data_IF_827107481340
#
_entry.id   IF_827107481340
#
_cell.length_a   1.000
_cell.length_b   1.000
_cell.length_c   1.000
_cell.angle_alpha   90.00
_cell.angle_beta   90.00
_cell.angle_gamma   90.00
#
_symmetry.space_group_name_H-M   'P 1'
#
loop_
_entity.id
_entity.type
_entity.pdbx_description
1 polymer ?
#
# COMPACT_ATOMS: atom_id res chain seq x y z
N UNK A 1 -9.19 -19.64 4.07
CA UNK A 1 -8.44 -18.48 3.79
C UNK A 1 -8.15 -17.54 4.38
N UNK A 2 -6.53 -17.06 4.65
CA UNK A 2 -6.36 -16.32 5.56
C UNK A 2 -6.88 -15.45 6.62
N UNK A 3 -7.25 -15.41 7.59
CA UNK A 3 -8.49 -15.33 8.56
C UNK A 3 -7.07 -14.65 9.75
N UNK A 4 -7.62 -13.20 10.35
CA UNK A 4 -6.85 -12.82 11.33
C UNK A 4 -7.79 -12.20 12.04
N UNK A 5 -7.17 -11.96 13.86
CA UNK A 5 -7.26 -10.98 14.36
C UNK A 5 -6.72 -9.80 14.41
N UNK A 6 -7.01 -8.73 14.73
CA UNK A 6 -6.29 -7.60 14.41
C UNK A 6 -6.99 -6.36 15.77
N UNK A 7 -6.08 -5.68 16.12
CA UNK A 7 -6.66 -4.36 17.07
C UNK A 7 -6.70 -3.30 15.60
N UNK A 8 -7.23 -2.23 15.48
CA UNK A 8 -6.99 -1.13 14.96
C UNK A 8 -7.41 -0.15 15.97
N UNK A 9 -6.36 0.82 15.58
CA UNK A 9 -6.60 2.39 16.46
C UNK A 9 -7.08 2.90 15.64
N UNK A 10 -8.48 3.98 15.56
CA UNK A 10 -8.91 5.19 15.32
C UNK A 10 -8.60 6.37 15.29
N UNK A 11 -7.54 6.87 14.79
CA UNK A 11 -7.88 8.05 15.53
C UNK A 11 -8.45 9.49 15.02
N UNK A 12 -9.44 10.44 15.94
CA UNK A 12 -9.96 11.60 15.33
C UNK A 12 -9.38 12.32 16.11
N UNK A 13 -9.10 13.42 15.02
CA UNK A 13 -8.39 14.70 16.09
C UNK A 13 -8.73 16.02 15.54
N UNK A 14 -9.30 17.11 16.54
CA UNK A 14 -9.50 18.43 15.90
C UNK A 14 -9.79 19.64 16.53
N UNK A 15 -10.34 20.71 16.73
CA UNK A 15 -10.00 21.92 17.40
C UNK A 15 -11.38 22.11 17.94
N UNK A 16 -12.46 21.48 17.98
CA UNK A 16 -13.51 21.27 18.83
C UNK A 16 -13.45 19.89 19.53
N UNK A 17 -13.90 19.81 20.85
CA UNK A 17 -13.91 18.32 21.50
C UNK A 17 -15.15 18.17 21.34
N UNK A 18 -16.30 18.45 21.01
CA UNK A 18 -17.51 17.78 20.58
C UNK A 18 -17.70 16.76 19.56
N UNK A 19 -16.86 18.35 18.31
CA UNK A 19 -17.00 17.35 17.02
C UNK A 19 -15.62 16.09 16.99
N UNK A 20 -14.95 16.10 17.63
CA UNK A 20 -14.06 14.61 17.84
C UNK A 20 -14.88 13.36 18.32
N UNK A 21 -15.63 14.04 19.59
CA UNK A 21 -16.48 12.84 20.32
C UNK A 21 -17.32 12.52 19.39
N UNK A 22 -18.03 13.27 18.11
CA UNK A 22 -19.15 13.00 17.71
C UNK A 22 -18.57 12.25 16.43
N UNK A 23 -17.18 12.10 15.63
CA UNK A 23 -16.55 12.03 14.84
C UNK A 23 -16.35 10.19 15.09
N UNK A 24 -16.17 10.27 16.22
CA UNK A 24 -15.44 8.79 17.06
C UNK A 24 -17.07 7.83 16.93
N UNK A 25 -17.78 9.01 17.59
CA UNK A 25 -19.34 8.21 17.78
C UNK A 25 -19.86 7.38 16.48
N UNK A 26 -19.40 8.36 15.20
CA UNK A 26 -20.43 7.90 13.48
C UNK A 26 -18.99 6.73 13.26
N UNK A 27 -17.74 6.91 13.60
CA UNK A 27 -17.02 6.01 13.41
C UNK A 27 -17.65 4.16 14.26
N UNK A 28 -17.63 4.20 15.29
CA UNK A 28 -18.14 3.40 15.88
C UNK A 28 -19.20 2.75 15.13
N UNK A 29 -20.14 3.67 14.87
CA UNK A 29 -21.89 3.01 14.61
C UNK A 29 -21.60 2.45 13.50
N UNK A 30 -20.62 3.26 12.08
CA UNK A 30 -20.58 2.51 10.79
C UNK A 30 -19.57 1.45 10.98
N UNK A 31 -18.87 0.77 12.01
CA UNK A 31 -17.79 -0.07 12.03
C UNK A 31 -18.97 -1.34 12.65
N UNK A 32 -19.89 -0.76 13.54
CA UNK A 32 -21.21 -1.99 13.85
C UNK A 32 -22.06 -2.03 12.68
N UNK A 33 -21.93 -1.64 12.13
CA UNK A 33 -22.88 -2.03 10.59
C UNK A 33 -22.13 -2.57 9.33
N UNK A 34 -20.65 -2.73 10.01
CA UNK A 34 -19.90 -3.94 8.86
C UNK A 34 -20.01 -5.10 8.86
N UNK A 35 -20.26 -5.78 8.13
CA UNK A 35 -20.39 -7.49 8.00
C UNK A 35 -18.88 -8.14 8.51
N UNK A 36 -18.06 -7.96 9.88
CA UNK A 36 -16.97 -8.10 10.11
C UNK A 36 -17.41 -8.64 11.33
N UNK A 37 -16.76 -9.79 12.23
CA UNK A 37 -16.67 -10.45 13.62
C UNK A 37 -15.88 -9.50 14.71
N UNK A 38 -16.50 -8.32 15.47
CA UNK A 38 -16.01 -7.16 16.14
C UNK A 38 -15.92 -8.14 17.42
N UNK A 39 -14.82 -8.20 18.31
CA UNK A 39 -14.69 -8.90 19.52
C UNK A 39 -14.40 -8.23 20.58
N UNK A 40 -13.92 -6.82 20.22
CA UNK A 40 -13.78 -5.71 21.10
C UNK A 40 -13.91 -4.67 20.55
N UNK A 41 -14.52 -3.61 21.46
CA UNK A 41 -14.54 -2.11 21.40
C UNK A 41 -14.34 -1.13 22.36
N UNK A 42 -13.29 -0.22 22.56
CA UNK A 42 -12.85 0.57 23.43
C UNK A 42 -12.60 2.02 22.93
N UNK A 43 -13.74 2.82 23.31
CA UNK A 43 -13.74 4.56 22.76
C UNK A 43 -13.17 4.65 24.13
N UNK A 44 -12.24 5.66 23.64
CA UNK A 44 -11.60 6.45 24.81
C UNK A 44 -12.35 7.98 24.87
N UNK A 45 -12.18 8.57 26.21
CA UNK A 45 -12.90 10.04 26.05
C UNK A 45 -11.93 11.10 25.10
N UNK A 46 -12.11 12.23 24.90
CA UNK A 46 -11.53 12.97 23.78
C UNK A 46 -10.40 13.68 24.99
N UNK A 47 -9.16 13.94 25.21
CA UNK A 47 -7.76 14.62 25.53
C UNK A 47 -7.17 15.89 24.75
N UNK A 48 -6.74 16.75 25.35
CA UNK A 48 -6.09 17.73 24.40
C UNK A 48 -4.71 17.43 24.28
N UNK A 49 -4.33 17.93 23.33
CA UNK A 49 -3.12 17.81 22.72
C UNK A 49 -2.29 18.93 22.62
N UNK A 50 -1.06 18.75 22.45
CA UNK A 50 -0.04 19.83 21.92
C UNK A 50 -0.17 20.42 20.52
N UNK A 51 -0.69 19.87 20.50
CA UNK A 51 -0.80 20.54 18.57
C UNK A 51 -2.00 21.26 18.34
N UNK A 52 -1.37 22.65 17.85
CA UNK A 52 -2.20 24.05 17.58
C UNK A 52 -3.03 23.48 16.63
N UNK A 53 -3.03 23.19 15.41
CA UNK A 53 -4.06 22.40 14.70
C UNK A 53 -4.87 21.53 15.00
N UNK A 54 -4.84 20.74 15.94
CA UNK A 54 -5.69 19.07 16.58
C UNK A 54 -5.83 19.51 18.23
N UNK A 55 -6.40 20.40 18.47
CA UNK A 55 -6.38 20.65 20.00
C UNK A 55 -6.74 19.64 20.81
N UNK A 56 -7.72 18.68 20.47
CA UNK A 56 -8.48 17.62 20.91
C UNK A 56 -8.21 16.37 20.21
N UNK A 57 -7.92 15.23 20.57
CA UNK A 57 -7.93 14.03 20.47
C UNK A 57 -8.72 12.81 20.72
N UNK A 58 -9.31 11.90 20.34
CA UNK A 58 -9.85 10.43 20.97
C UNK A 58 -9.45 9.29 19.93
N UNK A 59 -9.57 8.44 20.68
CA UNK A 59 -8.83 6.72 19.94
C UNK A 59 -10.10 6.43 19.98
N UNK A 60 -10.51 5.39 18.52
CA UNK A 60 -11.45 4.19 18.83
C UNK A 60 -10.53 2.80 18.58
N UNK A 61 -10.35 2.19 19.70
CA UNK A 61 -9.81 0.29 19.74
C UNK A 61 -10.67 -0.33 19.21
N UNK A 62 -10.12 -1.15 18.39
CA UNK A 62 -11.21 -1.92 17.96
C UNK A 62 -10.57 -3.03 17.06
N UNK A 63 -10.55 -4.75 18.34
CA UNK A 63 -10.31 -6.06 17.83
C UNK A 63 -11.51 -6.33 17.09
N UNK A 64 -10.47 -6.85 15.28
CA UNK A 64 -11.60 -7.34 14.78
C UNK A 64 -11.14 -8.81 14.85
N UNK A 65 -11.99 -9.33 13.92
CA UNK A 65 -11.73 -10.95 13.33
C UNK A 65 -12.35 -10.94 11.46
N UNK A 66 -11.45 -11.25 11.09
CA UNK A 66 -12.25 -11.77 9.53
C UNK A 66 -10.93 -11.87 8.80
N UNK A 67 -11.15 -12.35 7.26
CA UNK A 67 -10.57 -12.30 6.46
C UNK A 67 -9.78 -11.39 5.91
N UNK A 68 -8.40 -11.46 5.18
CA UNK A 68 -7.58 -10.72 4.44
C UNK A 68 -8.03 -9.65 3.89
N UNK A 69 -9.00 -10.14 3.13
CA UNK A 69 -9.64 -9.13 2.38
C UNK A 69 -10.25 -8.13 2.91
N UNK A 70 -11.54 -8.39 3.67
CA UNK A 70 -11.83 -7.86 4.57
C UNK A 70 -11.26 -6.47 5.62
N UNK A 71 -10.23 -7.29 6.22
CA UNK A 71 -9.71 -6.29 7.09
C UNK A 71 -8.88 -5.18 6.07
N UNK A 72 -8.27 -5.66 4.89
CA UNK A 72 -7.46 -4.74 3.96
C UNK A 72 -8.83 -3.94 3.62
N UNK A 73 -9.98 -3.78 3.59
CA UNK A 73 -11.54 -2.97 2.90
C UNK A 73 -11.07 -2.37 4.07
N UNK A 74 -11.40 -2.73 5.47
CA UNK A 74 -11.64 -2.02 6.48
C UNK A 74 -10.33 -1.21 6.63
N UNK A 75 -9.22 -1.44 7.00
CA UNK A 75 -7.98 -0.34 6.83
C UNK A 75 -8.19 0.89 5.19
N UNK A 76 -8.33 0.42 4.73
CA UNK A 76 -8.60 1.52 3.35
C UNK A 76 -9.99 2.58 3.57
N UNK A 77 -11.04 1.83 4.64
CA UNK A 77 -12.53 2.67 4.31
C UNK A 77 -12.45 3.74 5.70
N UNK A 78 -11.45 3.00 6.96
CA UNK A 78 -11.58 3.67 7.75
C UNK A 78 -10.27 3.99 8.37
N UNK A 79 -8.77 4.36 7.56
CA UNK A 79 -7.52 5.12 7.76
C UNK A 79 -7.05 4.33 9.56
N UNK A 80 -7.21 3.65 10.23
CA UNK A 80 -6.35 3.45 11.75
C UNK A 80 -5.02 3.83 11.61
N UNK A 81 -5.14 4.78 12.48
CA UNK A 81 -3.33 5.26 12.79
C UNK A 81 -2.48 4.03 12.96
N UNK A 82 -2.92 2.61 13.62
CA UNK A 82 -2.27 1.91 14.08
C UNK A 82 -3.08 0.59 13.42
N UNK A 83 -2.20 -0.07 13.07
CA UNK A 83 -3.18 -1.66 13.29
C UNK A 83 -2.12 -2.96 13.59
N UNK A 84 -2.56 -3.65 14.31
CA UNK A 84 -1.86 -4.60 15.04
C UNK A 84 -2.18 -5.88 14.48
N UNK A 85 -1.56 -7.01 14.32
CA UNK A 85 -1.71 -8.13 13.47
C UNK A 85 -1.33 -9.26 15.14
N UNK A 86 -2.83 -9.35 16.09
CA UNK A 86 -2.73 -10.84 16.90
C UNK A 86 -2.55 -11.88 16.57
N UNK A 87 -3.03 -12.55 15.66
CA UNK A 87 -3.40 -13.36 15.23
C UNK A 87 -3.55 -14.24 13.96
N UNK A 88 -2.87 -15.02 12.79
CA UNK A 88 -3.02 -15.55 11.99
C UNK A 88 -3.50 -16.64 11.59
N UNK A 89 -4.63 -17.28 11.05
CA UNK A 89 -4.90 -18.65 10.64
C UNK A 89 -5.03 -18.91 9.16
N UNK A 90 -4.77 -19.90 9.13
CA UNK A 90 -4.54 -20.52 7.52
C UNK A 90 -3.44 -19.28 6.96
N UNK A 91 -2.36 -19.59 7.12
CA UNK A 91 -1.52 -18.99 6.82
C UNK A 91 -1.41 -19.11 4.87
N UNK A 92 -2.12 -20.04 4.48
CA UNK A 92 -1.82 -20.31 2.72
C UNK A 92 -2.55 -19.78 2.10
N UNK A 93 -2.56 -18.76 1.24
CA UNK A 93 -3.36 -17.91 0.32
C UNK A 93 -3.10 -18.12 -1.38
N UNK A 94 -4.17 -17.74 -1.98
CA UNK A 94 -4.26 -18.56 -3.22
C UNK A 94 -3.83 -17.23 -4.29
N UNK A 95 -2.83 -17.13 -5.17
CA UNK A 95 -2.39 -16.63 -5.98
C UNK A 95 -3.53 -15.46 -7.00
N UNK A 96 -4.71 -16.03 -7.17
CA UNK A 96 -6.00 -15.53 -7.56
C UNK A 96 -6.50 -14.81 -6.58
N UNK A 97 -6.50 -15.19 -4.90
CA UNK A 97 -7.05 -14.46 -4.08
C UNK A 97 -6.18 -13.46 -4.21
N UNK A 98 -4.91 -13.43 -3.46
CA UNK A 98 -4.09 -12.51 -3.42
C UNK A 98 -4.00 -11.51 -4.18
N UNK A 99 -4.23 -11.78 -5.52
CA UNK A 99 -4.49 -10.65 -6.82
C UNK A 99 -5.67 -9.45 -7.09
N UNK A 100 -6.59 -10.33 -6.12
CA UNK A 100 -8.08 -9.77 -5.84
C UNK A 100 -7.83 -8.39 -5.08
N UNK A 101 -6.82 -8.78 -3.85
CA UNK A 101 -6.76 -8.00 -2.92
C UNK A 101 -5.92 -6.61 -3.13
N UNK A 102 -4.40 -7.32 -3.78
CA UNK A 102 -3.85 -6.17 -4.52
C UNK A 102 -4.38 -5.66 -5.63
N UNK A 103 -5.41 -6.21 -6.37
CA UNK A 103 -6.65 -5.04 -6.88
C UNK A 103 -7.20 -3.82 -6.54
N UNK A 104 -7.88 -4.81 -5.33
CA UNK A 104 -8.57 -3.31 -5.11
C UNK A 104 -7.70 -2.50 -3.79
N UNK A 105 -6.65 -2.48 -2.97
CA UNK A 105 -5.45 -1.59 -2.75
C UNK A 105 -5.03 -0.72 -4.32
N UNK A 106 -4.94 -1.03 -5.12
CA UNK A 106 -4.24 -0.45 -6.25
C UNK A 106 -5.63 0.36 -6.46
N UNK A 107 -6.66 0.11 -7.21
CA UNK A 107 -7.77 1.12 -7.11
C UNK A 107 -8.12 2.16 -5.89
N UNK A 108 -8.24 1.85 -5.18
CA UNK A 108 -8.20 2.94 -4.30
C UNK A 108 -7.15 3.69 -3.70
N UNK A 109 -5.96 3.33 -3.39
CA UNK A 109 -5.08 4.09 -3.62
C UNK A 109 -4.84 4.86 -4.86
N UNK A 110 -4.76 4.16 -5.92
CA UNK A 110 -4.85 5.31 -7.63
C UNK A 110 -5.96 6.11 -7.54
N UNK A 111 -6.81 6.40 -6.88
CA UNK A 111 -8.16 7.06 -6.54
C UNK A 111 -7.62 8.14 -5.54
N UNK A 112 -6.96 8.00 -4.23
CA UNK A 112 -6.35 8.87 -3.67
C UNK A 112 -5.45 9.59 -3.96
N UNK A 113 -4.32 8.59 -4.89
CA UNK A 113 -3.57 9.59 -5.43
C UNK A 113 -3.93 10.93 -6.80
N UNK A 114 -4.88 10.35 -7.36
CA UNK A 114 -5.78 11.44 -8.06
C UNK A 114 -6.00 12.52 -7.78
N UNK A 115 -6.27 12.56 -6.26
CA UNK A 115 -6.96 13.77 -5.09
C UNK A 115 -5.63 14.74 -4.78
N UNK A 116 -4.89 13.89 -3.78
CA UNK A 116 -3.95 14.20 -3.05
C UNK A 116 -2.27 14.03 -3.59
N UNK A 117 -2.09 13.47 -5.15
CA UNK A 117 -0.91 12.94 -5.34
C UNK A 117 -0.13 12.21 -5.04
N UNK A 118 0.93 11.85 -5.64
CA UNK A 118 2.02 10.36 -5.35
C UNK A 118 2.27 10.02 -4.11
N UNK A 119 2.68 8.86 -4.07
CA UNK A 119 3.44 8.10 -2.93
C UNK A 119 5.01 8.16 -2.98
N UNK A 120 4.93 7.81 -4.21
CA UNK A 120 6.33 7.32 -4.62
C UNK A 120 7.58 8.69 -4.85
N UNK A 121 7.64 9.12 -3.57
CA UNK A 121 8.64 9.92 -3.38
C UNK A 121 10.10 9.14 -3.18
N UNK A 122 11.04 9.75 -3.68
CA UNK A 122 12.48 8.68 -2.78
C UNK A 122 13.40 9.45 -3.02
N UNK A 123 14.72 9.98 -2.29
CA UNK A 123 15.69 10.30 -2.05
C UNK A 123 16.82 10.71 -3.44
N UNK A 124 17.33 11.16 -3.61
CA UNK A 124 18.04 11.43 -4.97
C UNK A 124 18.69 9.63 -4.90
N UNK A 125 18.38 8.83 -6.03
CA UNK A 125 18.76 7.60 -6.38
C UNK A 125 20.31 7.88 -7.29
N UNK A 126 20.63 9.04 -7.62
CA UNK A 126 22.04 9.63 -8.47
C UNK A 126 23.65 8.39 -7.34
N UNK A 127 23.46 7.96 -6.46
CA UNK A 127 23.82 7.61 -5.18
C UNK A 127 24.20 5.96 -5.64
N UNK A 128 22.76 5.33 -5.74
CA UNK A 128 22.97 4.29 -6.04
C UNK A 128 23.08 3.38 -7.39
N UNK A 129 23.90 2.40 -7.09
CA UNK A 129 24.14 1.51 -8.50
C UNK A 129 23.21 1.11 -9.58
N UNK A 130 23.44 0.93 -10.64
CA UNK A 130 22.84 0.41 -11.61
C UNK A 130 22.21 -1.07 -11.48
N UNK A 131 21.23 -1.50 -10.78
CA UNK A 131 20.71 -3.11 -10.48
C UNK A 131 20.50 -3.88 -11.63
N UNK A 132 20.75 -5.08 -10.78
CA UNK A 132 20.79 -6.03 -12.12
C UNK A 132 19.27 -6.23 -12.45
N UNK A 133 19.32 -6.69 -14.00
CA UNK A 133 18.18 -6.94 -14.78
C UNK A 133 18.44 -8.48 -14.97
N UNK A 134 17.67 -9.51 -14.79
CA UNK A 134 17.49 -10.88 -15.57
C UNK A 134 18.02 -12.04 -14.43
N UNK A 135 17.62 -12.72 -14.48
CA UNK A 135 17.99 -14.22 -13.68
C UNK A 135 17.80 -15.39 -14.49
N UNK A 136 18.79 -16.65 -14.12
CA UNK A 136 18.50 -17.73 -14.80
C UNK A 136 16.97 -18.34 -14.16
N UNK A 137 16.56 -19.33 -14.60
CA UNK A 137 15.31 -19.88 -14.14
C UNK A 137 15.67 -21.01 -12.64
N UNK A 138 16.94 -21.36 -12.45
CA UNK A 138 17.70 -21.82 -11.46
C UNK A 138 18.02 -20.98 -10.26
N UNK A 139 17.92 -19.59 -10.75
CA UNK A 139 18.25 -18.81 -9.40
C UNK A 139 16.93 -18.46 -9.05
N UNK A 140 16.04 -17.89 -10.33
CA UNK A 140 14.37 -17.35 -9.56
C UNK A 140 13.62 -19.02 -8.58
N UNK A 141 13.81 -20.30 -8.92
CA UNK A 141 13.87 -21.11 -8.62
C UNK A 141 14.16 -20.97 -6.60
N UNK A 142 15.28 -20.71 -6.52
CA UNK A 142 15.93 -21.05 -5.20
C UNK A 142 15.30 -19.95 -4.73
N UNK A 143 15.22 -18.89 -4.93
CA UNK A 143 14.37 -17.39 -4.63
C UNK A 143 13.11 -17.87 -4.20
N UNK A 144 12.52 -18.51 -4.88
CA UNK A 144 11.11 -18.58 -4.66
C UNK A 144 10.87 -19.64 -3.70
N UNK A 145 11.62 -21.10 -3.36
CA UNK A 145 11.45 -22.12 -2.89
C UNK A 145 12.25 -21.78 -1.26
N UNK A 146 13.79 -21.53 -1.57
CA UNK A 146 14.78 -20.83 -0.22
C UNK A 146 13.97 -19.68 0.52
N UNK A 147 13.46 -18.50 -0.29
CA UNK A 147 13.28 -17.21 0.77
C UNK A 147 11.80 -17.41 0.61
N UNK A 148 10.86 -17.53 -0.15
CA UNK A 148 9.48 -17.52 -0.13
C UNK A 148 9.25 -16.35 -1.00
N UNK A 149 9.99 -15.91 -2.05
CA UNK A 149 9.56 -15.12 -2.87
C UNK A 149 8.51 -14.94 -3.89
N UNK A 150 7.12 -14.06 -4.53
CA UNK A 150 6.41 -13.97 -5.26
C UNK A 150 7.31 -13.67 -6.33
N UNK A 151 6.98 -14.32 -7.72
CA UNK A 151 7.68 -14.03 -8.98
C UNK A 151 5.90 -13.41 -9.46
N UNK A 152 6.35 -12.21 -9.59
CA UNK A 152 5.27 -11.86 -10.71
C UNK A 152 4.89 -10.52 -11.56
N UNK A 153 4.06 -9.81 -12.27
CA UNK A 153 3.82 -8.91 -13.59
C UNK A 153 3.45 -7.96 -12.84
N UNK A 154 3.97 -6.61 -12.87
CA UNK A 154 3.66 -5.23 -12.42
C UNK A 154 3.73 -4.19 -13.69
N UNK A 155 2.63 -3.91 -13.85
CA UNK A 155 2.33 -2.31 -14.75
C UNK A 155 2.07 -1.13 -14.36
N UNK A 156 2.90 0.07 -14.23
CA UNK A 156 2.34 1.03 -13.74
C UNK A 156 2.58 2.43 -14.90
N UNK A 157 2.07 3.09 -14.85
CA UNK A 157 2.42 4.43 -15.17
C UNK A 157 3.05 5.12 -14.92
N UNK A 158 4.28 5.49 -15.49
CA UNK A 158 5.22 6.71 -14.68
C UNK A 158 5.32 8.18 -15.58
N UNK A 159 5.59 9.14 -15.14
CA UNK A 159 5.70 10.24 -15.63
C UNK A 159 7.09 11.09 -15.97
N UNK A 160 8.10 11.97 -16.48
CA UNK A 160 9.27 12.18 -16.24
C UNK A 160 9.64 13.14 -17.69
N UNK A 161 10.49 13.67 -17.90
CA UNK A 161 10.91 14.29 -18.67
C UNK A 161 11.97 13.90 -20.08
N UNK A 162 12.92 12.41 -19.32
CA UNK A 162 13.06 11.78 -20.20
C UNK A 162 13.28 10.24 -19.82
N UNK A 163 12.96 9.41 -20.96
CA UNK A 163 12.86 8.15 -20.82
C UNK A 163 13.83 7.03 -20.05
N UNK A 164 15.33 7.51 -20.43
CA UNK A 164 16.19 6.76 -19.88
C UNK A 164 16.23 7.09 -18.24
N UNK A 165 16.19 8.00 -18.15
CA UNK A 165 16.00 8.61 -16.24
C UNK A 165 14.81 7.80 -15.62
N UNK A 166 13.74 8.27 -16.41
CA UNK A 166 12.49 7.22 -15.82
C UNK A 166 12.80 5.45 -15.32
N UNK A 167 13.55 5.12 -16.53
CA UNK A 167 13.97 3.90 -16.86
C UNK A 167 14.89 3.37 -15.53
N UNK A 168 15.77 4.38 -15.41
CA UNK A 168 17.04 4.21 -14.59
C UNK A 168 16.46 4.41 -12.95
N UNK A 169 15.99 5.36 -12.98
CA UNK A 169 15.72 5.84 -11.48
C UNK A 169 14.42 4.42 -11.20
N UNK A 170 13.51 4.32 -11.75
CA UNK A 170 12.39 3.23 -11.82
C UNK A 170 13.45 1.56 -11.74
N UNK A 171 13.98 1.21 -11.85
CA UNK A 171 14.81 0.28 -11.55
C UNK A 171 15.76 0.36 -10.20
N UNK A 172 15.86 1.41 -9.82
CA UNK A 172 16.64 1.41 -8.43
C UNK A 172 15.42 1.94 -7.45
N UNK A 173 14.54 2.30 -7.37
CA UNK A 173 13.40 2.18 -6.81
C UNK A 173 12.69 1.25 -6.38
N UNK A 174 12.61 0.25 -7.69
CA UNK A 174 11.98 -0.90 -7.43
C UNK A 174 13.07 -2.10 -6.69
N UNK A 175 14.43 -1.39 -6.48
CA UNK A 175 15.69 -2.72 -6.11
C UNK A 175 16.03 -1.99 -4.88
N UNK A 176 15.35 -0.56 -4.34
CA UNK A 176 15.71 0.22 -2.92
C UNK A 176 14.42 -0.59 -2.03
N UNK A 177 13.22 -0.62 -2.71
CA UNK A 177 12.10 -1.58 -2.20
C UNK A 177 11.93 -2.61 -1.95
N UNK A 178 13.16 -3.35 -2.17
CA UNK A 178 13.78 -5.10 -2.26
C UNK A 178 13.22 -5.59 -3.23
N UNK A 179 12.80 -5.24 -4.45
CA UNK A 179 12.94 -6.21 -5.41
C UNK A 179 13.57 -6.47 -6.36
N UNK A 180 13.50 -7.81 -6.42
CA UNK A 180 14.92 -8.41 -8.01
C UNK A 180 13.70 -8.70 -9.19
N UNK A 181 14.46 -7.52 -10.04
CA UNK A 181 13.98 -7.22 -11.30
C UNK A 181 14.65 -8.28 -12.54
N UNK A 182 14.02 -9.74 -12.92
CA UNK A 182 14.07 -10.32 -13.89
C UNK A 182 13.75 -9.27 -15.45
N UNK A 183 12.73 -9.00 -15.71
CA UNK A 183 12.30 -8.60 -16.94
C UNK A 183 11.81 -6.92 -16.41
N UNK A 184 12.28 -6.07 -17.52
CA UNK A 184 11.90 -4.98 -17.72
C UNK A 184 11.55 -4.00 -19.03
N UNK A 185 10.45 -3.50 -18.93
CA UNK A 185 9.83 -3.06 -20.57
C UNK A 185 9.60 -1.92 -20.37
N UNK A 186 9.75 -0.62 -21.29
CA UNK A 186 8.98 0.54 -20.97
C UNK A 186 8.03 0.75 -22.57
N UNK A 187 7.43 1.66 -22.69
CA UNK A 187 6.36 2.41 -23.64
C UNK A 187 6.24 3.58 -23.25
N UNK A 188 6.34 4.46 -24.10
CA UNK A 188 6.24 6.27 -24.21
C UNK A 188 4.60 5.98 -25.16
N UNK A 189 3.74 6.08 -24.09
CA UNK A 189 2.62 6.40 -24.08
C UNK A 189 1.53 8.07 -24.80
N UNK A 190 2.52 8.28 -24.19
CA UNK A 190 2.27 10.23 -24.23
C UNK A 190 3.92 10.92 -24.21
N UNK A 191 3.53 12.09 -25.05
CA UNK A 191 4.33 13.16 -25.63
C UNK A 191 4.13 14.81 -25.42
N UNK A 192 4.20 15.41 -24.29
CA UNK A 192 3.51 16.90 -24.26
C UNK A 192 4.79 17.85 -24.02
N UNK A 193 4.87 18.90 -24.90
CA UNK A 193 5.93 19.76 -24.82
C UNK A 193 5.13 20.80 -24.16
N UNK A 194 4.64 21.40 -22.77
CA UNK A 194 4.80 22.57 -22.56
C UNK A 194 5.71 23.57 -22.06
N UNK A 195 5.83 24.67 -23.56
CA UNK A 195 6.68 25.65 -23.46
C UNK A 195 7.99 24.76 -23.10
N UNK A 196 9.25 25.26 -22.29
CA UNK A 196 10.50 24.04 -22.35
C UNK A 196 10.48 23.21 -21.77
N UNK A 197 9.55 22.76 -21.59
CA UNK A 197 9.11 21.35 -20.55
C UNK A 197 8.66 20.30 -21.21
N UNK A 198 10.23 19.58 -21.73
CA UNK A 198 9.07 18.02 -22.22
C UNK A 198 8.31 16.95 -20.93
N UNK A 199 7.70 16.91 -21.10
CA UNK A 199 6.30 15.67 -20.10
C UNK A 199 6.43 14.77 -21.41
N UNK A 200 6.67 13.40 -20.67
CA UNK A 200 6.70 12.16 -20.76
C UNK A 200 5.72 11.40 -20.19
N UNK A 201 4.53 10.92 -20.33
CA UNK A 201 4.12 9.53 -19.85
C UNK A 201 4.66 8.24 -20.26
N UNK A 202 4.98 7.46 -19.73
CA UNK A 202 4.81 5.55 -20.01
C UNK A 202 4.14 5.13 -19.83
N UNK A 203 4.12 3.94 -19.85
CA UNK A 203 4.10 2.32 -19.25
C UNK A 203 5.30 1.60 -19.03
N UNK A 204 5.43 1.14 -17.53
CA UNK A 204 6.52 0.53 -17.39
C UNK A 204 6.09 -0.79 -16.95
N UNK A 205 6.63 -2.04 -17.39
CA UNK A 205 5.99 -3.67 -17.31
C UNK A 205 7.68 -4.21 -16.94
N UNK A 206 7.21 -4.27 -15.44
CA UNK A 206 8.17 -5.11 -14.96
C UNK A 206 8.06 -6.87 -14.88
N UNK A 207 8.94 -7.65 -14.46
CA UNK A 207 8.86 -8.92 -14.10
C UNK A 207 9.93 -9.39 -12.76
N UNK A 208 9.49 -8.72 -11.61
CA UNK A 208 9.77 -8.62 -10.07
C UNK A 208 9.61 -10.13 -8.98
N UNK A 209 10.27 -9.97 -8.54
CA UNK A 209 10.45 -11.42 -7.43
C UNK A 209 10.43 -10.24 -5.98
N UNK A 210 9.83 -10.36 -5.29
CA UNK A 210 9.91 -10.12 -4.09
C UNK A 210 8.79 -10.31 -3.06
N UNK A 211 9.33 -10.45 -1.66
CA UNK A 211 8.30 -10.77 -0.49
C UNK A 211 6.60 -10.11 -0.57
N UNK A 212 5.78 -10.93 0.52
CA UNK A 212 4.39 -10.01 0.34
C UNK A 212 4.51 -8.86 0.78
N UNK A 213 5.19 -8.42 1.70
CA UNK A 213 5.28 -7.64 2.35
C UNK A 213 5.86 -6.38 1.25
N UNK A 214 6.56 -6.25 0.24
CA UNK A 214 7.07 -5.65 -0.54
C UNK A 214 6.20 -5.77 -1.68
N UNK A 215 5.46 -6.66 -1.75
CA UNK A 215 4.35 -6.46 -3.29
C UNK A 215 2.96 -6.01 -2.63
N UNK A 216 2.96 -5.75 -1.01
CA UNK A 216 1.66 -4.72 -0.96
C UNK A 216 2.08 -3.72 -1.35
N UNK A 217 3.32 -3.20 -0.10
CA UNK A 217 3.60 -1.61 -0.25
C UNK A 217 4.19 -0.97 -2.14
N UNK A 218 4.44 -1.99 -2.62
CA UNK A 218 4.55 -1.62 -3.86
C UNK A 218 3.40 -1.05 -4.71
N UNK A 219 2.41 -2.44 -4.69
CA UNK A 219 1.08 -1.94 -5.05
C UNK A 219 0.35 -0.53 -4.40
N UNK A 220 0.37 -0.71 -3.18
CA UNK A 220 0.11 0.66 -1.96
C UNK A 220 0.44 1.81 -2.98
N UNK A 221 1.94 2.21 -3.26
CA UNK A 221 2.69 3.32 -3.65
C UNK A 221 2.94 3.49 -5.01
N UNK A 222 2.18 2.54 -5.61
CA UNK A 222 2.50 2.69 -7.26
C UNK A 222 1.20 3.16 -7.96
N UNK A 223 0.09 2.57 -7.26
CA UNK A 223 -1.40 2.04 -7.88
C UNK A 223 -1.19 1.35 -9.32
N UNK A 224 -0.71 0.19 -9.22
CA UNK A 224 -0.45 -0.21 -10.75
C UNK A 224 -1.81 -1.02 -11.56
N UNK A 225 -1.38 -0.54 -12.83
CA UNK A 225 -2.83 -0.41 -13.96
C UNK A 225 -3.04 -2.20 -13.74
N UNK A 226 -1.39 -3.05 -13.90
CA UNK A 226 -2.23 -4.48 -13.52
C UNK A 226 -0.85 -5.48 -12.93
N UNK A 227 -2.11 -6.23 -12.08
CA UNK A 227 -0.53 -7.16 -11.51
C UNK A 227 -1.14 -8.63 -11.80
N UNK A 228 -0.04 -9.41 -12.05
CA UNK A 228 -0.44 -11.16 -12.23
C UNK A 228 0.67 -11.58 -11.45
N UNK A 229 0.03 -12.68 -10.38
CA UNK A 229 1.46 -13.70 -9.81
C UNK A 229 1.68 -14.95 -10.73
N UNK A 230 2.87 -15.17 -11.19
CA UNK A 230 3.39 -15.76 -12.20
C UNK A 230 3.71 -17.16 -11.40
N UNK A 231 3.98 -17.13 -10.40
CA UNK A 231 4.41 -18.94 -9.04
C UNK A 231 4.94 -17.44 -7.88
N UNK A 232 4.43 -18.50 -6.61
CA UNK A 232 3.83 -19.60 -7.07
C UNK A 232 2.41 -19.57 -6.77
N UNK A 233 1.60 -20.47 -7.02
CA UNK A 233 0.09 -20.64 -7.26
C UNK A 233 -0.51 -20.76 -5.93
N UNK A 234 0.04 -20.97 -4.49
CA UNK A 234 -0.32 -20.88 -2.85
C UNK A 234 0.78 -20.43 -2.42
N UNK A 235 0.48 -18.97 -2.25
CA UNK A 235 1.67 -18.02 -1.30
C UNK A 235 1.46 -18.17 0.39
N UNK A 236 2.78 -18.70 0.80
CA UNK A 236 2.66 -18.48 2.47
C UNK A 236 2.83 -17.63 2.95
N UNK A 237 2.28 -17.38 4.00
CA UNK A 237 2.05 -15.66 4.42
C UNK A 237 2.71 -16.12 5.83
N UNK A 238 3.52 -15.04 5.82
CA UNK A 238 4.46 -15.16 7.03
C UNK A 238 4.05 -13.95 8.40
N UNK A 239 3.26 -14.28 9.21
CA UNK A 239 2.47 -13.00 10.31
C UNK A 239 3.80 -11.91 10.19
N UNK A 240 4.73 -11.69 10.33
CA UNK A 240 6.15 -10.43 10.53
C UNK A 240 5.39 -9.48 8.95
N UNK A 241 5.64 -10.30 8.01
CA UNK A 241 5.51 -9.61 6.55
C UNK A 241 3.85 -9.23 6.25
N UNK A 242 2.93 -9.98 6.69
CA UNK A 242 1.75 -9.79 6.48
C UNK A 242 1.13 -8.01 8.14
N UNK A 243 1.97 -7.86 9.16
CA UNK A 243 2.08 -7.18 10.19
C UNK A 243 2.26 -5.74 9.33
N UNK A 244 3.62 -5.86 8.63
CA UNK A 244 4.28 -4.72 8.11
C UNK A 244 3.56 -4.48 7.07
N UNK A 245 2.63 -5.22 6.20
CA UNK A 245 2.32 -4.77 5.18
C UNK A 245 1.07 -4.07 5.54
N UNK A 246 0.23 -4.66 6.29
CA UNK A 246 -1.11 -3.84 7.09
C UNK A 246 -0.63 -2.56 7.69
N UNK A 247 0.33 -2.61 8.42
CA UNK A 247 0.48 -1.17 9.06
C UNK A 247 1.22 -0.47 7.89
N UNK A 248 2.21 -0.27 6.96
CA UNK A 248 2.17 0.07 6.01
C UNK A 248 1.30 0.90 4.89
N UNK A 249 0.74 -0.24 4.88
CA UNK A 249 -0.83 0.75 3.95
C UNK A 249 -1.91 1.29 4.72
N UNK A 250 -1.81 1.33 6.05
CA UNK A 250 -2.74 1.97 6.90
C UNK A 250 -1.76 3.73 7.26
N UNK A 251 -0.66 3.57 7.22
CA UNK A 251 0.37 4.79 7.11
C UNK A 251 0.43 5.18 6.49
N UNK A 252 0.39 4.62 4.85
CA UNK A 252 0.15 5.38 3.62
C UNK A 252 -0.94 6.18 2.85
N UNK A 253 -2.25 5.59 3.82
CA UNK A 253 -3.33 6.35 3.95
C UNK A 253 -3.73 7.24 4.35
N UNK A 254 -3.30 6.96 5.60
CA UNK A 254 -3.49 7.94 6.60
C UNK A 254 -2.21 9.45 6.22
N UNK A 255 -1.13 9.53 5.39
CA UNK A 255 0.04 9.88 4.67
C UNK A 255 -0.89 10.64 3.37
N UNK A 256 -1.70 10.13 2.89
CA UNK A 256 -2.36 10.72 2.08
C UNK A 256 -3.32 11.59 2.23
N UNK A 257 -4.54 11.14 3.00
CA UNK A 257 -5.69 11.91 3.34
C UNK A 257 -5.53 13.05 4.76
N UNK A 258 -4.45 13.33 4.70
CA UNK A 258 -3.69 14.30 6.02
C UNK A 258 -3.07 15.58 4.74
N UNK A 259 -2.84 15.08 3.72
CA UNK A 259 -2.01 15.93 2.68
C UNK A 259 -3.60 17.38 2.39
N UNK A 260 -2.68 18.31 1.82
CA UNK A 260 -3.99 19.11 0.97
C UNK A 260 -4.14 18.72 -0.42
N UNK A 261 -5.37 18.60 -0.64
CA UNK A 261 -6.25 18.59 -1.71
C UNK A 261 -5.65 19.05 -3.16
N UNK A 262 -5.13 18.36 -4.41
CA UNK A 262 -4.68 19.10 -5.53
C UNK A 262 -5.76 19.69 -6.04
N UNK A 263 -5.87 21.38 -6.21
CA UNK A 263 -6.77 21.95 -6.43
C UNK A 263 -5.96 21.85 -8.11
N UNK A 264 -6.69 21.06 -8.72
CA UNK A 264 -6.71 21.18 -10.21
C UNK A 264 -6.68 22.68 -10.70
N UNK A 265 -6.03 23.28 -10.75
CA UNK A 265 -6.37 24.51 -11.53
C UNK A 265 -6.20 24.59 -12.88
#
# INVERSE_FOLDING_TARGET
>A
MVSLTVNFYIEAAGNDRKAVETSILEIEKKLKEENISIVEINREDPIETEDPNAKYSAVLEVKLRGELGEIVTLIMRYGPSIVEVEDVKEREISAEELVKILALISKFMGGLMEKFGGLAAYPDLSAFPEPRVGYSEDEIERMIINEGLIRYQFVIEAYGKDREEIEVNMKKALTLEGCYINKFASQIIEEKDEGDLKRIKMLIASELLSSVETLFTLTAKYAPIGIIIIEPDIIDIKPNELQNALSELAAMINELIHRPLLIKR
#
